data_IF_099914051710
#
_entry.id   IF_099914051710
#
_cell.length_a   1.000
_cell.length_b   1.000
_cell.length_c   1.000
_cell.angle_alpha   90.00
_cell.angle_beta   90.00
_cell.angle_gamma   90.00
#
_symmetry.space_group_name_H-M   'P 1'
#
loop_
_entity.id
_entity.type
_entity.pdbx_description
1 polymer ?
#
# COMPACT_ATOMS: atom_id res chain seq x y z
N UNK A 1 3.52 -34.61 -24.74
CA UNK A 1 4.60 -32.90 -24.58
C UNK A 1 2.96 -31.80 -24.41
N UNK A 2 2.16 -31.81 -25.41
CA UNK A 2 1.35 -30.69 -25.76
C UNK A 2 0.44 -30.17 -24.42
N UNK A 3 0.20 -31.61 -23.79
CA UNK A 3 -0.54 -31.38 -22.47
C UNK A 3 0.41 -30.57 -21.52
N UNK A 4 1.14 -30.96 -21.30
CA UNK A 4 2.47 -30.49 -20.18
C UNK A 4 2.47 -29.21 -20.42
N UNK A 5 3.20 -28.88 -21.60
CA UNK A 5 3.33 -27.83 -22.16
C UNK A 5 2.22 -26.52 -21.87
N UNK A 6 0.85 -26.87 -22.46
CA UNK A 6 -0.30 -26.31 -22.38
C UNK A 6 -0.73 -25.80 -20.80
N UNK A 7 -0.29 -26.71 -20.08
CA UNK A 7 -0.70 -26.84 -18.31
C UNK A 7 0.38 -25.49 -18.06
N UNK A 8 1.60 -25.56 -18.10
CA UNK A 8 2.51 -24.86 -17.84
C UNK A 8 2.64 -23.42 -18.38
N UNK A 9 2.30 -23.38 -19.88
CA UNK A 9 2.13 -22.12 -20.24
C UNK A 9 0.55 -21.01 -19.63
N UNK A 10 -0.40 -22.15 -19.01
CA UNK A 10 -1.75 -21.33 -18.24
C UNK A 10 -1.41 -20.87 -16.93
N UNK A 11 -0.33 -21.64 -16.40
CA UNK A 11 -0.05 -21.80 -14.94
C UNK A 11 1.35 -20.31 -15.22
N UNK A 12 2.14 -20.07 -16.26
CA UNK A 12 2.68 -19.04 -16.61
C UNK A 12 1.99 -17.42 -16.93
N UNK A 13 0.88 -17.55 -17.55
CA UNK A 13 0.35 -16.88 -17.25
C UNK A 13 -0.84 -16.17 -16.59
N UNK A 14 -1.12 -17.46 -15.67
CA UNK A 14 -2.03 -16.83 -14.22
C UNK A 14 -1.10 -16.53 -13.76
N UNK A 15 0.30 -16.61 -13.47
CA UNK A 15 1.37 -15.94 -12.67
C UNK A 15 1.54 -14.29 -12.78
N UNK A 16 1.60 -14.22 -13.97
CA UNK A 16 1.80 -13.00 -14.53
C UNK A 16 0.25 -12.01 -14.29
N UNK A 17 -0.87 -11.76 -14.60
CA UNK A 17 -2.00 -11.82 -14.46
C UNK A 17 -2.20 -11.84 -12.86
N UNK A 18 -1.63 -12.62 -12.11
CA UNK A 18 -2.07 -12.48 -10.59
C UNK A 18 -0.63 -11.21 -9.95
N UNK A 19 0.47 -11.02 -10.71
CA UNK A 19 1.45 -10.06 -10.59
C UNK A 19 1.23 -8.89 -10.83
N UNK A 20 0.81 -8.67 -12.01
CA UNK A 20 0.19 -7.56 -12.74
C UNK A 20 -0.98 -6.80 -11.57
N UNK A 21 -2.10 -7.68 -11.22
CA UNK A 21 -3.05 -7.29 -10.54
C UNK A 21 -2.24 -7.16 -9.49
N UNK A 22 -1.58 -7.69 -8.66
CA UNK A 22 -0.80 -7.48 -7.19
C UNK A 22 -0.38 -6.18 -7.06
N UNK A 23 0.27 -5.99 -8.53
CA UNK A 23 1.37 -4.45 -8.35
C UNK A 23 0.34 -3.40 -8.66
N UNK A 24 -0.86 -3.53 -9.48
CA UNK A 24 -1.65 -1.83 -9.57
C UNK A 24 -2.26 -2.17 -8.03
N UNK A 25 -2.59 -3.51 -7.71
CA UNK A 25 -4.10 -3.03 -5.74
C UNK A 25 -2.60 -2.31 -5.25
N UNK A 26 -1.25 -2.35 -5.20
CA UNK A 26 -0.16 -1.85 -4.48
C UNK A 26 0.05 -0.61 -5.03
N UNK A 27 0.18 0.19 -6.06
CA UNK A 27 0.12 1.22 -6.26
C UNK A 27 -1.17 2.21 -5.93
N UNK A 28 -2.27 1.57 -6.55
CA UNK A 28 -3.65 2.01 -5.90
C UNK A 28 -3.43 2.56 -4.46
N UNK A 29 -2.84 1.37 -3.26
CA UNK A 29 -3.04 1.90 -1.83
C UNK A 29 -2.43 2.75 -1.95
N UNK A 30 -0.88 2.38 -2.36
CA UNK A 30 0.11 3.78 -2.12
C UNK A 30 -0.08 5.05 -2.70
N UNK A 31 -0.34 5.13 -3.94
CA UNK A 31 -1.42 6.43 -4.17
C UNK A 31 -2.38 6.88 -3.33
N UNK A 32 -2.98 6.60 -2.86
CA UNK A 32 -4.54 6.99 -2.21
C UNK A 32 -4.15 7.11 -0.44
N UNK A 33 -2.89 6.16 0.25
CA UNK A 33 -2.25 6.84 1.05
C UNK A 33 -1.29 8.15 0.94
N UNK A 34 -0.79 7.95 0.30
CA UNK A 34 0.10 9.45 -0.12
C UNK A 34 -0.75 10.48 -0.53
N UNK A 35 -1.77 10.50 -1.25
CA UNK A 35 -2.46 11.74 -1.14
C UNK A 35 -3.22 12.05 0.18
N UNK A 36 -3.55 11.05 1.25
CA UNK A 36 -4.67 11.63 2.39
C UNK A 36 -3.10 12.16 3.37
N UNK A 37 -1.47 11.52 2.91
CA UNK A 37 -1.07 12.09 3.95
C UNK A 37 -0.55 13.37 3.20
N UNK A 38 -0.55 13.75 2.28
CA UNK A 38 -0.74 14.99 1.82
C UNK A 38 -1.66 15.99 2.26
N UNK A 39 -2.82 15.41 1.77
CA UNK A 39 -3.97 16.80 2.62
C UNK A 39 -3.41 17.13 4.40
N UNK A 40 -3.17 15.78 4.92
CA UNK A 40 -2.59 16.27 6.47
C UNK A 40 -1.50 17.39 6.55
N UNK A 41 -0.93 16.87 5.68
CA UNK A 41 0.43 17.97 5.92
C UNK A 41 0.04 19.29 5.38
N UNK A 42 -0.80 19.35 4.13
CA UNK A 42 -1.01 21.06 3.73
C UNK A 42 -1.91 21.89 4.75
N UNK A 43 -2.66 21.15 5.48
CA UNK A 43 -3.65 21.48 6.27
C UNK A 43 -2.39 21.98 7.46
N UNK A 44 -1.59 20.86 8.02
CA UNK A 44 -0.43 21.81 9.09
C UNK A 44 0.29 23.08 8.57
N UNK A 45 1.02 22.52 7.51
CA UNK A 45 1.17 24.22 7.08
C UNK A 45 0.75 25.40 6.78
N UNK A 46 -0.70 24.95 6.64
CA UNK A 46 -1.47 26.13 6.44
C UNK A 46 -2.08 26.70 7.52
N UNK A 47 -2.30 25.63 8.81
CA UNK A 47 -2.32 25.99 10.50
C UNK A 47 -0.99 26.98 10.82
N UNK A 48 0.39 26.69 10.06
CA UNK A 48 1.43 27.35 10.95
C UNK A 48 1.46 28.69 10.04
N UNK A 49 1.21 28.85 8.44
CA UNK A 49 1.00 30.05 7.92
C UNK A 49 0.19 30.77 9.05
N UNK A 50 -1.09 30.20 8.97
CA UNK A 50 -2.01 31.19 10.04
C UNK A 50 -1.58 31.89 11.60
N UNK A 51 -1.22 30.98 12.51
CA UNK A 51 -0.33 31.02 13.47
C UNK A 51 0.65 32.15 13.36
N UNK A 52 1.44 32.13 12.28
CA UNK A 52 2.86 33.43 12.50
C UNK A 52 1.94 34.27 12.27
N UNK A 53 1.31 34.58 10.98
CA UNK A 53 0.11 35.86 10.94
C UNK A 53 -0.36 36.00 12.40
N UNK A 54 -1.12 35.64 12.98
CA UNK A 54 -2.26 35.66 14.36
C UNK A 54 -1.19 35.97 15.16
N UNK A 55 0.31 35.81 15.42
CA UNK A 55 1.02 36.11 16.17
C UNK A 55 1.91 37.68 15.86
N UNK A 56 2.13 37.87 14.82
CA UNK A 56 2.63 39.28 13.65
C UNK A 56 1.44 40.27 14.27
N UNK A 57 0.19 40.07 14.04
CA UNK A 57 -0.59 41.09 14.29
C UNK A 57 -1.17 41.14 15.77
N UNK A 58 -0.90 40.53 17.04
CA UNK A 58 -0.75 40.32 17.99
C UNK A 58 0.15 41.15 18.49
N UNK A 59 1.72 41.08 17.78
CA UNK A 59 2.82 42.15 17.96
C UNK A 59 2.91 43.26 17.72
N UNK A 60 1.87 43.49 16.64
CA UNK A 60 1.31 44.82 16.29
C UNK A 60 0.35 45.83 16.82
N UNK A 61 -0.40 44.77 18.02
CA UNK A 61 -1.55 45.59 19.03
C UNK A 61 -2.82 45.66 18.49
N UNK A 62 -2.92 44.85 17.03
CA UNK A 62 -4.20 44.07 16.41
C UNK A 62 -4.59 43.27 16.89
N UNK A 63 -5.43 43.58 18.34
CA UNK A 63 -5.67 42.12 19.11
C UNK A 63 -6.88 41.76 18.38
N UNK A 64 -8.10 42.61 17.81
CA UNK A 64 -8.94 41.94 17.04
C UNK A 64 -9.12 41.56 15.76
N UNK A 65 -8.03 41.30 15.45
CA UNK A 65 -7.67 40.41 13.62
C UNK A 65 -6.91 39.34 13.95
N UNK A 66 -5.84 39.51 15.17
CA UNK A 66 -5.84 38.45 15.99
C UNK A 66 -6.24 37.08 16.50
N UNK A 67 -7.40 37.60 16.80
CA UNK A 67 -8.54 36.98 17.23
C UNK A 67 -9.42 36.15 15.94
N UNK A 68 -9.31 36.86 15.31
CA UNK A 68 -10.29 36.56 13.88
C UNK A 68 -9.37 35.85 13.27
N UNK A 69 -7.81 35.81 13.31
CA UNK A 69 -7.21 35.18 12.74
C UNK A 69 -6.78 33.26 13.36
N UNK A 70 -6.65 33.72 14.69
CA UNK A 70 -6.72 32.37 15.42
C UNK A 70 -8.36 31.52 15.34
N UNK A 71 -9.03 32.51 15.57
CA UNK A 71 -10.84 31.31 15.20
C UNK A 71 -10.80 30.42 13.48
N UNK A 72 -9.87 31.18 12.67
CA UNK A 72 -9.71 30.43 11.60
C UNK A 72 -8.61 29.43 11.76
N UNK A 73 -7.77 29.30 12.53
CA UNK A 73 -7.10 28.34 12.66
C UNK A 73 -7.61 27.22 13.43
N UNK A 74 -8.40 27.72 14.52
CA UNK A 74 -9.34 26.37 15.09
C UNK A 74 -9.82 25.67 14.26
N UNK A 75 -10.61 26.77 13.33
CA UNK A 75 -11.70 26.08 12.04
C UNK A 75 -10.88 24.88 11.25
N UNK A 76 -9.19 25.27 10.78
CA UNK A 76 -8.34 24.21 10.05
C UNK A 76 -8.01 23.45 10.77
N UNK A 77 -7.64 23.47 12.10
CA UNK A 77 -7.40 22.63 13.11
C UNK A 77 -8.54 21.32 13.14
N UNK A 78 -9.95 21.42 13.05
CA UNK A 78 -11.13 20.77 12.92
C UNK A 78 -10.84 19.85 11.44
N UNK A 79 -11.15 20.47 10.71
CA UNK A 79 -10.73 19.67 9.29
C UNK A 79 -9.25 18.76 9.33
N UNK A 80 -8.23 19.47 10.16
CA UNK A 80 -6.64 18.63 9.68
C UNK A 80 -7.81 17.12 10.97
N UNK A 81 -7.67 17.11 11.51
CA UNK A 81 -8.33 16.27 12.51
C UNK A 81 -8.54 15.30 11.77
N UNK A 82 -10.18 15.50 11.25
CA UNK A 82 -11.01 14.88 10.27
C UNK A 82 -10.02 14.29 9.16
N UNK A 83 -9.20 14.83 8.73
CA UNK A 83 -8.07 14.37 7.59
C UNK A 83 -7.37 13.48 8.29
N UNK A 84 -6.66 13.61 9.31
CA UNK A 84 -5.86 12.70 9.93
C UNK A 84 -6.67 11.04 10.56
N UNK A 85 -7.82 11.57 10.45
CA UNK A 85 -9.10 10.42 11.11
C UNK A 85 -9.23 9.68 9.74
N UNK A 86 -10.12 9.79 8.45
CA UNK A 86 -9.44 9.65 7.65
C UNK A 86 -7.97 8.95 6.70
N UNK A 87 -7.11 9.18 7.19
CA UNK A 87 -5.99 8.90 6.78
C UNK A 87 -6.00 7.72 7.67
N UNK A 88 -6.17 7.78 8.73
CA UNK A 88 -6.11 6.26 9.72
C UNK A 88 -6.36 5.16 9.69
N UNK A 89 -7.88 5.83 9.09
CA UNK A 89 -8.78 4.79 8.40
C UNK A 89 -8.77 4.12 7.41
N UNK A 90 -8.27 5.16 5.96
CA UNK A 90 -7.75 4.31 5.37
C UNK A 90 -6.16 3.44 5.04
N UNK A 91 -5.82 2.91 6.35
CA UNK A 91 -5.05 1.72 5.81
C UNK A 91 -5.53 0.36 6.81
N UNK A 92 -6.83 0.40 6.20
CA UNK A 92 -7.30 -1.27 6.89
C UNK A 92 -6.15 -2.14 6.61
N UNK A 93 -6.14 -2.92 7.60
CA UNK A 93 -5.00 -4.33 8.10
C UNK A 93 -5.07 -4.92 6.58
N UNK A 94 -6.15 -5.38 6.27
CA UNK A 94 -6.24 -6.28 4.86
C UNK A 94 -5.49 -5.23 3.67
N UNK A 95 -5.92 -4.05 3.43
CA UNK A 95 -5.24 -3.64 2.19
C UNK A 95 -3.29 -3.43 2.07
N UNK A 96 -3.38 -3.60 3.38
CA UNK A 96 -2.00 -3.71 4.27
C UNK A 96 -1.19 -4.61 4.41
N UNK A 97 -1.99 -5.32 4.09
CA UNK A 97 -1.34 -6.62 3.95
C UNK A 97 -1.59 -7.65 2.28
N UNK A 98 -1.79 -6.83 1.61
CA UNK A 98 -1.52 -6.53 -0.13
C UNK A 98 -0.68 -6.33 -0.32
N UNK A 99 -0.42 -5.24 0.31
CA UNK A 99 1.01 -4.55 -0.13
C UNK A 99 2.54 -5.80 0.05
N UNK A 100 2.57 -6.60 1.28
CA UNK A 100 3.13 -7.12 2.45
C UNK A 100 3.31 -8.60 0.85
N UNK A 101 2.27 -8.76 0.16
CA UNK A 101 2.89 -10.00 -1.07
C UNK A 101 3.50 -10.15 -2.17
N UNK A 102 3.81 -11.10 -2.63
CA UNK A 102 4.44 -11.52 -3.60
C UNK A 102 4.10 -12.97 -4.15
N UNK A 103 3.45 -13.13 -5.85
CA UNK A 103 3.46 -14.41 -6.37
C UNK A 103 4.71 -15.22 -6.59
N UNK A 104 4.75 -16.08 -6.32
CA UNK A 104 5.22 -17.55 -6.72
C UNK A 104 5.52 -17.94 -8.22
N UNK A 105 6.86 -17.84 -8.58
CA UNK A 105 7.04 -17.93 -9.95
C UNK A 105 6.73 -19.68 -10.36
N UNK A 106 6.48 -20.48 -9.49
CA UNK A 106 6.60 -21.63 -9.94
C UNK A 106 5.39 -22.07 -9.79
N UNK A 107 4.91 -21.54 -8.88
CA UNK A 107 3.37 -22.64 -8.29
C UNK A 107 2.09 -21.12 -8.50
N UNK A 108 2.48 -20.05 -8.76
CA UNK A 108 1.56 -18.79 -8.90
C UNK A 108 0.85 -18.85 -7.48
N UNK A 109 0.75 -19.38 -6.03
CA UNK A 109 0.31 -19.07 -5.03
C UNK A 109 1.04 -17.59 -4.49
N UNK A 110 -0.12 -16.60 -3.86
CA UNK A 110 0.63 -15.57 -2.73
C UNK A 110 1.95 -15.90 -1.72
N UNK A 111 2.84 -15.21 -1.32
CA UNK A 111 3.72 -15.20 -0.39
C UNK A 111 3.77 -13.75 0.22
N UNK A 112 4.06 -13.61 1.33
CA UNK A 112 4.35 -13.02 2.33
C UNK A 112 5.48 -12.20 2.25
N UNK A 113 5.80 -11.51 1.83
CA UNK A 113 7.31 -10.98 1.49
C UNK A 113 8.51 -10.70 2.81
N UNK A 114 7.52 -10.98 4.47
CA UNK A 114 8.23 -10.89 4.84
C UNK A 114 7.92 -11.82 6.00
N UNK A 115 7.61 -13.32 5.49
CA UNK A 115 7.13 -14.43 6.05
C UNK A 115 8.80 -15.05 6.93
N UNK A 116 8.73 -15.43 7.72
CA UNK A 116 9.69 -16.40 8.29
C UNK A 116 9.97 -17.70 7.68
N UNK A 117 10.97 -18.24 7.76
CA UNK A 117 11.66 -19.61 6.55
C UNK A 117 11.26 -21.00 7.06
N UNK A 118 10.23 -20.60 8.53
CA UNK A 118 9.42 -21.82 8.69
C UNK A 118 8.47 -22.01 7.73
N UNK A 119 7.67 -20.75 7.67
CA UNK A 119 6.57 -20.52 6.68
C UNK A 119 7.05 -20.85 5.62
N UNK A 120 8.11 -20.52 5.01
CA UNK A 120 8.96 -20.08 3.30
C UNK A 120 9.01 -22.14 3.18
N UNK A 121 9.58 -22.65 4.52
CA UNK A 121 9.96 -23.90 3.80
C UNK A 121 8.16 -24.85 3.66
N UNK A 122 7.24 -24.46 4.52
CA UNK A 122 6.03 -25.11 4.16
C UNK A 122 5.67 -25.05 2.89
N UNK A 123 5.28 -23.36 2.09
CA UNK A 123 5.40 -23.22 0.76
C UNK A 123 6.44 -24.05 0.18
N UNK A 124 7.49 -24.10 0.00
CA UNK A 124 8.66 -23.96 -0.95
C UNK A 124 8.53 -25.99 -0.66
N UNK A 125 8.34 -26.47 0.44
CA UNK A 125 8.04 -28.32 0.39
C UNK A 125 7.17 -28.69 0.47
N UNK A 126 5.98 -27.67 0.22
CA UNK A 126 4.11 -28.09 -0.65
C UNK A 126 3.86 -28.60 -1.78
N UNK A 127 3.74 -29.90 -1.74
CA UNK A 127 2.68 -31.04 -2.85
C UNK A 127 2.64 -29.85 -3.96
N UNK A 128 2.05 -28.88 -3.87
CA UNK A 128 1.64 -27.85 -4.95
C UNK A 128 2.62 -27.60 -5.63
N UNK A 129 3.95 -26.94 -4.75
CA UNK A 129 4.94 -26.28 -5.24
C UNK A 129 5.89 -27.49 -6.06
N UNK A 130 6.38 -28.75 -5.17
CA UNK A 130 6.85 -29.34 -5.49
C UNK A 130 6.34 -30.07 -7.06
N UNK A 131 5.15 -30.29 -6.87
CA UNK A 131 4.44 -30.94 -8.26
C UNK A 131 4.84 -29.73 -9.56
N UNK A 132 4.57 -28.40 -9.19
CA UNK A 132 4.63 -27.70 -10.40
C UNK A 132 6.32 -27.67 -10.57
N UNK A 133 6.98 -28.13 -10.16
CA UNK A 133 8.83 -28.45 -10.29
C UNK A 133 9.14 -29.63 -11.13
N UNK A 134 8.69 -30.87 -10.74
CA UNK A 134 8.32 -32.04 -11.23
C UNK A 134 7.67 -32.16 -12.87
N UNK A 135 6.56 -31.33 -12.55
CA UNK A 135 6.01 -31.15 -14.30
C UNK A 135 7.11 -30.71 -14.96
N UNK A 136 7.58 -29.19 -14.60
CA UNK A 136 8.25 -28.37 -15.17
C UNK A 136 9.67 -28.91 -16.16
N UNK A 137 10.45 -29.88 -14.55
CA UNK A 137 11.42 -31.06 -14.89
C UNK A 137 11.52 -31.94 -16.32
N UNK A 138 10.04 -32.53 -16.22
CA UNK A 138 9.59 -33.43 -16.66
C UNK A 138 9.25 -33.06 -18.11
N UNK A 139 8.82 -31.54 -18.15
CA UNK A 139 8.89 -30.78 -19.53
C UNK A 139 10.06 -30.94 -20.42
N UNK A 140 11.02 -30.64 -19.82
CA UNK A 140 12.11 -30.19 -19.77
C UNK A 140 12.86 -31.23 -20.32
N UNK A 141 12.66 -32.45 -19.41
CA UNK A 141 13.42 -33.71 -20.26
C UNK A 141 12.20 -34.27 -21.22
N UNK A 142 11.46 -34.07 -21.86
CA UNK A 142 10.59 -34.61 -23.32
C UNK A 142 11.06 -33.41 -24.72
N UNK A 143 11.68 -32.48 -23.59
CA UNK A 143 11.89 -30.92 -25.24
C UNK A 143 13.32 -32.49 -25.82
#
# INVERSE_FOLDING_TARGET
MDHLESFIAECDRRTELAKKRLAETQEEISAEVSAKAEKVHELNEEIGKLLAKAEQLGAEGNVDESQKILMEVEKVRAKKKEAEEEYRNSMPASSFQQQKLRVCEVCSAYLGLHDNDRRLADHFGGKLHLGFIQIREKLDQLR
#
